data_IF_670102265900
#
_entry.id   IF_670102265900
#
_cell.length_a   1.000
_cell.length_b   1.000
_cell.length_c   1.000
_cell.angle_alpha   90.00
_cell.angle_beta   90.00
_cell.angle_gamma   90.00
#
_symmetry.space_group_name_H-M   'P 1'
#
loop_
_entity.id
_entity.type
_entity.pdbx_description
1 polymer ?
#
# COMPACT_ATOMS: atom_id res chain seq x y z
N UNK A 1 26.95 13.40 8.85
CA UNK A 1 25.30 12.92 8.79
C UNK A 1 24.49 14.03 7.65
N UNK A 2 24.62 12.80 6.62
CA UNK A 2 24.02 13.52 4.81
C UNK A 2 22.37 13.97 5.24
N UNK A 3 22.19 15.24 4.99
CA UNK A 3 20.91 15.27 5.20
C UNK A 3 20.37 14.24 3.44
N UNK A 4 19.46 14.20 3.84
CA UNK A 4 18.90 13.32 2.17
C UNK A 4 17.53 14.69 1.76
N UNK A 5 17.50 15.08 2.42
CA UNK A 5 16.26 16.81 1.78
C UNK A 5 16.37 16.74 0.38
N UNK A 6 14.90 16.76 -0.11
CA UNK A 6 15.24 17.37 -1.68
C UNK A 6 16.05 16.09 -2.32
N UNK A 7 16.80 15.23 -2.48
CA UNK A 7 16.52 13.88 -3.20
C UNK A 7 15.05 13.39 -3.40
N UNK A 8 14.74 12.72 -4.64
CA UNK A 8 13.88 11.43 -4.89
C UNK A 8 13.74 10.69 -3.73
N UNK A 9 12.39 10.23 -3.63
CA UNK A 9 12.58 9.09 -2.58
C UNK A 9 12.90 7.96 -3.18
N UNK A 10 12.68 7.27 -4.31
CA UNK A 10 13.32 6.53 -5.02
C UNK A 10 14.75 6.54 -4.98
N UNK A 11 15.45 7.24 -4.77
CA UNK A 11 17.09 7.09 -4.82
C UNK A 11 17.36 6.95 -3.45
N UNK A 12 16.84 8.08 -3.05
CA UNK A 12 17.29 6.95 -1.29
C UNK A 12 16.85 5.88 -1.04
N UNK A 13 15.98 5.54 -1.75
CA UNK A 13 15.29 4.04 -1.30
C UNK A 13 16.49 3.07 -1.65
N UNK A 14 16.75 3.44 -3.07
CA UNK A 14 17.87 2.28 -4.04
C UNK A 14 18.75 2.51 -3.19
N UNK A 15 19.76 3.98 -2.55
CA UNK A 15 21.20 3.51 -1.71
C UNK A 15 20.77 3.12 -0.66
N UNK A 16 19.63 2.98 -0.18
CA UNK A 16 19.25 2.20 1.48
C UNK A 16 19.41 0.48 0.99
N UNK A 17 18.94 0.51 -0.14
CA UNK A 17 18.53 -1.23 -0.36
C UNK A 17 20.28 -2.00 -0.65
N UNK A 18 21.02 -1.07 -1.42
CA UNK A 18 22.57 -1.03 -1.58
C UNK A 18 23.36 -1.63 -0.52
N UNK A 19 23.00 0.28 0.57
CA UNK A 19 23.63 -0.30 1.78
C UNK A 19 23.66 -1.63 2.83
N UNK A 20 22.52 -1.96 2.60
CA UNK A 20 22.01 -3.34 3.26
C UNK A 20 22.10 -4.66 2.74
N UNK A 21 22.03 -5.01 1.09
CA UNK A 21 22.64 -5.81 -0.04
C UNK A 21 22.98 -5.13 -1.14
N UNK A 22 24.57 -5.02 -1.33
CA UNK A 22 24.63 -4.85 -2.36
C UNK A 22 24.67 -5.41 -3.94
N UNK A 23 24.54 -6.86 -3.76
CA UNK A 23 23.49 -7.71 -4.44
C UNK A 23 22.55 -7.97 -5.13
N UNK A 24 22.03 -6.80 -4.19
CA UNK A 24 20.13 -6.48 -4.69
C UNK A 24 20.03 -5.49 -5.86
N UNK A 25 19.27 -6.26 -6.46
CA UNK A 25 19.55 -5.28 -7.91
C UNK A 25 18.10 -4.70 -7.87
N UNK A 26 18.31 -2.93 -8.01
CA UNK A 26 17.07 -2.43 -7.39
C UNK A 26 17.09 -1.21 -8.64
N UNK A 27 15.77 -1.19 -9.33
CA UNK A 27 15.14 -0.76 -10.46
C UNK A 27 14.12 0.76 -9.69
N UNK A 28 15.03 2.26 -10.06
CA UNK A 28 14.12 2.96 -9.28
C UNK A 28 13.65 3.98 -10.82
N UNK A 29 12.19 3.96 -10.29
CA UNK A 29 10.91 4.64 -11.43
C UNK A 29 11.00 6.16 -10.47
N UNK A 30 11.29 6.89 -11.07
CA UNK A 30 10.75 8.50 -10.18
C UNK A 30 9.39 9.04 -10.82
N UNK A 31 7.89 8.32 -10.78
CA UNK A 31 7.09 8.75 -11.76
C UNK A 31 6.43 8.19 -10.71
N UNK A 32 4.91 8.83 -11.34
CA UNK A 32 3.30 8.85 -10.71
C UNK A 32 2.83 7.22 -11.51
N UNK A 33 2.44 6.43 -10.77
CA UNK A 33 1.07 5.72 -11.33
C UNK A 33 0.37 6.36 -11.36
N UNK A 34 -0.49 5.82 -13.31
CA UNK A 34 -1.52 6.14 -13.61
C UNK A 34 -2.16 5.41 -14.34
N UNK A 35 -3.43 5.28 -14.61
CA UNK A 35 -3.22 4.21 -15.96
C UNK A 35 -2.81 3.84 -17.05
N UNK A 36 -2.73 5.42 -17.80
CA UNK A 36 -2.23 5.73 -18.93
C UNK A 36 -0.63 5.12 -18.85
N UNK A 37 0.05 4.86 -17.81
CA UNK A 37 1.39 3.84 -17.45
C UNK A 37 1.68 2.62 -17.01
N UNK A 38 0.45 1.83 -16.79
CA UNK A 38 0.16 0.60 -16.15
C UNK A 38 1.22 -0.38 -17.60
N UNK A 39 1.33 0.29 -18.72
CA UNK A 39 2.22 -0.91 -19.52
C UNK A 39 3.47 -1.02 -19.74
N UNK A 40 3.54 0.14 -19.37
CA UNK A 40 4.94 0.88 -19.07
C UNK A 40 5.62 0.22 -17.36
N UNK A 41 4.79 0.68 -16.40
CA UNK A 41 4.90 0.57 -15.30
C UNK A 41 4.95 -0.97 -14.35
N UNK A 42 3.92 -1.77 -14.98
CA UNK A 42 3.51 -3.15 -14.59
C UNK A 42 4.35 -4.50 -15.74
N UNK A 43 5.16 -4.81 -15.54
CA UNK A 43 6.20 -5.83 -16.25
C UNK A 43 5.26 -7.25 -16.18
N UNK A 44 5.08 -8.03 -16.70
CA UNK A 44 4.87 -9.36 -17.18
C UNK A 44 5.67 -10.58 -16.28
N UNK A 45 6.92 -10.01 -16.04
CA UNK A 45 7.98 -10.79 -15.72
C UNK A 45 7.71 -10.61 -13.85
N UNK A 46 7.16 -9.80 -12.96
CA UNK A 46 6.76 -9.62 -11.95
C UNK A 46 6.59 -10.57 -11.34
N UNK A 47 7.37 -11.10 -10.00
CA UNK A 47 6.56 -12.30 -9.40
C UNK A 47 5.67 -11.79 -8.70
N UNK A 48 5.89 -10.62 -7.64
CA UNK A 48 4.55 -10.09 -6.84
C UNK A 48 4.91 -8.37 -7.23
N UNK A 49 3.46 -7.69 -7.08
CA UNK A 49 3.17 -6.21 -7.06
C UNK A 49 2.95 -6.01 -5.30
N UNK A 50 3.57 -4.93 -4.71
CA UNK A 50 3.43 -4.58 -3.11
C UNK A 50 2.72 -2.78 -3.34
N UNK A 51 1.18 -2.87 -3.13
CA UNK A 51 0.57 -1.49 -3.75
C UNK A 51 0.66 -0.56 -2.17
N UNK A 52 1.92 -0.05 -2.03
CA UNK A 52 1.36 1.33 -0.92
C UNK A 52 1.15 2.62 -1.05
N UNK A 53 0.12 2.50 -2.51
CA UNK A 53 -0.35 3.85 -2.94
C UNK A 53 -1.44 4.68 -2.02
N UNK A 54 -1.62 6.07 -2.01
CA UNK A 54 -2.45 6.48 -1.36
C UNK A 54 -3.84 7.31 -2.02
N UNK A 55 -3.30 7.20 -2.96
CA UNK A 55 -4.58 7.79 -4.37
C UNK A 55 -5.46 6.34 -4.86
N UNK A 56 -6.84 6.53 -4.09
CA UNK A 56 -8.10 5.21 -4.54
C UNK A 56 -8.03 5.18 -6.11
N UNK A 57 -7.82 6.20 -6.79
CA UNK A 57 -8.50 5.84 -8.10
C UNK A 57 -6.94 5.34 -8.69
N UNK A 58 -5.64 5.66 -8.79
CA UNK A 58 -4.31 4.79 -8.85
C UNK A 58 -4.39 3.46 -8.16
N UNK A 59 -4.39 3.14 -6.44
CA UNK A 59 -4.58 1.52 -6.46
C UNK A 59 -5.44 1.07 -7.05
N UNK A 60 -7.13 1.27 -7.23
CA UNK A 60 -8.08 0.42 -8.12
C UNK A 60 -7.60 -0.22 -8.83
N UNK A 61 -7.35 1.06 -10.07
CA UNK A 61 -6.01 0.70 -11.62
C UNK A 61 -5.39 -0.44 -11.10
N UNK A 62 -4.20 -0.01 -10.24
CA UNK A 62 -2.90 -1.02 -10.53
C UNK A 62 -3.53 -2.81 -9.95
N UNK A 63 -4.66 -2.59 -8.50
CA UNK A 63 -5.73 -4.23 -8.44
C UNK A 63 -5.78 -4.48 -9.54
N UNK A 64 -6.61 -3.97 -10.52
CA UNK A 64 -7.19 -4.31 -11.36
C UNK A 64 -6.60 -5.01 -12.11
N UNK A 65 -5.48 -4.57 -12.93
CA UNK A 65 -4.66 -4.23 -13.74
C UNK A 65 -3.93 -5.86 -13.61
N UNK A 66 -3.31 -5.77 -11.72
CA UNK A 66 -2.07 -6.98 -11.85
C UNK A 66 -3.39 -8.10 -12.02
N UNK A 67 -4.58 -8.29 -11.18
CA UNK A 67 -5.40 -9.20 -11.37
C UNK A 67 -5.92 -9.52 -12.83
N UNK A 68 -6.23 -8.29 -13.80
CA UNK A 68 -6.48 -8.95 -15.57
C UNK A 68 -4.92 -9.51 -16.00
N UNK A 69 -4.02 -9.36 -15.19
CA UNK A 69 -2.79 -9.92 -15.49
C UNK A 69 -2.08 -11.39 -15.15
N UNK A 70 -2.80 -11.66 -13.85
CA UNK A 70 -2.70 -12.39 -13.81
C UNK A 70 -1.42 -12.81 -12.30
N UNK A 71 -0.91 -11.23 -12.21
CA UNK A 71 0.29 -10.82 -11.38
C UNK A 71 -0.24 -10.61 -10.13
N UNK A 72 0.06 -11.71 -9.03
CA UNK A 72 -0.37 -11.74 -7.51
C UNK A 72 0.04 -10.30 -6.94
N UNK A 73 -1.03 -9.77 -6.10
CA UNK A 73 -0.84 -8.60 -5.52
C UNK A 73 -0.98 -8.47 -4.17
N UNK A 74 -0.67 -7.72 -3.09
CA UNK A 74 -1.06 -7.30 -2.13
C UNK A 74 -0.82 -5.87 -1.67
N UNK A 75 -1.85 -5.64 -1.45
CA UNK A 75 -2.12 -3.68 -0.83
C UNK A 75 -2.42 -3.13 0.72
N UNK A 76 -1.98 -2.16 0.53
CA UNK A 76 -1.96 -1.35 1.91
C UNK A 76 -3.31 -0.55 2.14
N UNK A 77 -4.39 -1.02 2.80
CA UNK A 77 -4.91 0.28 3.17
C UNK A 77 -5.10 1.70 3.90
N UNK A 78 -5.73 2.34 4.68
CA UNK A 78 -4.93 3.74 5.38
C UNK A 78 -4.81 3.31 6.68
N UNK A 79 -3.73 3.64 7.17
CA UNK A 79 -2.72 4.06 8.27
C UNK A 79 -3.20 5.40 9.03
N UNK A 80 -3.65 6.10 8.02
CA UNK A 80 -3.38 7.45 8.85
C UNK A 80 -4.94 7.56 10.38
N UNK A 81 -4.74 8.74 10.78
CA UNK A 81 -5.20 9.05 12.32
C UNK A 81 -5.08 7.55 12.89
N UNK A 82 -4.27 6.67 13.04
CA UNK A 82 -4.00 5.26 13.84
C UNK A 82 -2.87 5.32 14.72
N UNK A 83 -2.86 4.99 16.27
CA UNK A 83 -1.85 5.16 16.94
C UNK A 83 -1.67 3.53 17.37
N UNK A 84 -2.67 2.47 17.08
CA UNK A 84 -2.69 1.11 17.55
C UNK A 84 -1.68 0.07 16.48
N UNK A 85 -0.72 -0.25 16.02
CA UNK A 85 -0.07 -1.18 15.50
C UNK A 85 -0.82 -2.38 15.54
N UNK A 86 -0.64 -2.78 16.53
CA UNK A 86 -1.81 -4.30 16.89
C UNK A 86 -2.61 -4.60 16.08
N UNK A 87 -3.27 -3.31 16.36
CA UNK A 87 -4.79 -3.08 15.47
C UNK A 87 -4.61 -3.81 13.85
N UNK A 88 -3.71 -3.83 13.45
CA UNK A 88 -3.26 -4.55 11.86
C UNK A 88 -3.51 -5.95 11.70
N UNK A 89 -4.02 -6.03 10.48
CA UNK A 89 -4.29 -7.64 10.07
C UNK A 89 -4.14 -7.39 8.74
N UNK A 90 -3.81 -8.68 8.05
CA UNK A 90 -4.25 -9.43 7.07
C UNK A 90 -5.74 -10.01 6.87
N UNK A 91 -6.10 -9.58 5.75
CA UNK A 91 -7.65 -9.97 5.41
C UNK A 91 -7.64 -10.16 3.87
N UNK A 92 -8.92 -10.70 3.43
CA UNK A 92 -9.56 -10.28 2.42
C UNK A 92 -10.06 -9.03 2.18
N UNK A 93 -9.84 -8.15 1.01
CA UNK A 93 -10.92 -6.63 1.01
C UNK A 93 -12.26 -7.37 1.49
N UNK A 94 -12.73 -8.17 0.94
CA UNK A 94 -14.39 -8.78 1.62
C UNK A 94 -14.38 -8.29 3.15
N UNK A 95 -13.60 -8.95 3.84
CA UNK A 95 -13.20 -8.98 5.16
C UNK A 95 -13.29 -7.80 6.20
N UNK A 96 -12.44 -6.21 5.46
CA UNK A 96 -12.15 -5.23 5.83
C UNK A 96 -13.53 -4.51 6.39
N UNK A 97 -12.73 -3.83 7.52
CA UNK A 97 -13.83 -3.11 8.35
C UNK A 97 -13.32 -1.89 8.80
N UNK A 98 -13.84 -1.01 9.83
CA UNK A 98 -13.43 0.33 10.41
C UNK A 98 -12.73 0.95 9.36
N UNK A 99 -12.31 0.84 8.32
CA UNK A 99 -10.66 1.66 7.12
C UNK A 99 -12.00 2.20 6.39
N UNK A 100 -12.13 3.62 5.81
CA UNK A 100 -12.85 4.06 5.21
C UNK A 100 -12.05 4.00 3.77
N UNK A 101 -10.73 3.85 3.77
CA UNK A 101 -10.05 3.83 2.45
C UNK A 101 -10.27 2.31 1.97
N UNK A 102 -10.74 1.52 2.80
CA UNK A 102 -10.84 -0.07 2.39
C UNK A 102 -12.44 -0.37 1.87
N UNK A 103 -13.19 1.05 2.47
CA UNK A 103 -14.37 0.41 1.94
C UNK A 103 -14.72 1.24 0.81
N UNK A 104 -13.69 2.44 0.28
CA UNK A 104 -14.15 2.83 -0.84
C UNK A 104 -13.40 2.12 -1.88
N UNK A 105 -12.02 1.83 -1.27
CA UNK A 105 -11.60 0.64 -2.35
C UNK A 105 -12.49 -0.63 -2.59
N UNK A 106 -13.36 -1.51 -1.74
CA UNK A 106 -13.88 -2.44 -1.49
C UNK A 106 -14.73 -2.16 -3.17
N UNK A 107 -15.70 -0.70 -2.80
CA UNK A 107 -16.62 -0.42 -3.19
C UNK A 107 -15.69 -0.40 -4.55
N UNK A 108 -15.18 0.38 -5.25
CA UNK A 108 -14.93 0.46 -6.39
C UNK A 108 -14.16 -0.76 -7.44
N UNK A 109 -13.62 -1.64 -6.86
CA UNK A 109 -13.24 -3.12 -7.10
C UNK A 109 -14.37 -3.62 -7.19
N UNK A 110 -15.53 -3.88 -6.63
CA UNK A 110 -16.82 -4.43 -6.91
C UNK A 110 -17.58 -4.01 -8.58
N UNK A 111 -17.77 -2.82 -8.70
CA UNK A 111 -17.88 -1.94 -9.93
C UNK A 111 -17.14 -2.94 -10.57
N UNK A 112 -16.00 -3.07 -10.58
CA UNK A 112 -14.77 -3.69 -11.75
C UNK A 112 -15.16 -5.58 -11.51
N UNK A 113 -16.33 -5.92 -11.38
CA UNK A 113 -16.36 -7.30 -10.57
C UNK A 113 -15.28 -8.58 -9.74
N UNK A 114 -14.29 -6.94 -9.50
CA UNK A 114 -13.40 -7.98 -8.05
C UNK A 114 -13.80 -8.03 -6.67
N UNK A 115 -14.53 -8.83 -6.23
CA UNK A 115 -15.36 -8.95 -4.97
C UNK A 115 -14.50 -9.67 -3.61
N UNK A 116 -13.80 -10.58 -4.03
CA UNK A 116 -12.61 -11.49 -2.96
C UNK A 116 -11.37 -11.71 -3.46
N UNK A 117 -10.52 -12.16 -2.59
CA UNK A 117 -9.13 -12.93 -3.79
C UNK A 117 -8.05 -11.97 -3.53
N UNK A 118 -8.29 -10.74 -2.58
CA UNK A 118 -7.14 -9.67 -2.78
C UNK A 118 -6.88 -9.40 -1.74
N UNK A 119 -5.31 -10.05 -0.87
CA UNK A 119 -5.02 -9.74 0.35
C UNK A 119 -4.77 -8.24 0.61
N UNK A 120 -5.24 -7.67 1.65
CA UNK A 120 -4.91 -6.75 2.14
C UNK A 120 -4.57 -6.65 3.66
N UNK A 121 -3.41 -5.47 4.13
CA UNK A 121 -3.21 -4.75 4.90
C UNK A 121 -4.13 -3.70 5.76
N UNK A 122 -5.21 -3.90 6.59
CA UNK A 122 -5.82 -2.63 7.23
C UNK A 122 -5.43 -2.54 8.97
N UNK A 123 -6.24 -2.11 9.56
CA UNK A 123 -6.40 -1.90 11.00
C UNK A 123 -7.63 -1.67 10.99
N UNK A 124 -7.62 -2.31 12.55
CA UNK A 124 -9.37 -2.39 12.70
C UNK A 124 -9.56 -1.02 13.46
N UNK A 125 -8.15 -0.52 14.00
CA UNK A 125 -9.08 0.41 14.90
C UNK A 125 -9.55 1.40 14.28
N UNK A 126 -10.42 2.44 14.96
CA UNK A 126 -11.10 3.46 14.11
C UNK A 126 -10.11 4.53 14.68
N UNK A 127 -10.08 5.36 13.37
CA UNK A 127 -9.74 6.29 13.04
C UNK A 127 -9.84 7.61 13.75
N UNK A 128 -9.05 8.08 14.60
CA UNK A 128 -8.98 9.46 15.17
C UNK A 128 -9.45 10.76 14.36
N UNK A 129 -10.59 11.04 15.53
CA UNK A 129 -11.13 12.15 14.09
C UNK A 129 -10.00 13.70 14.85
N UNK A 130 -9.11 14.33 13.84
CA UNK A 130 -8.14 15.33 14.12
C UNK A 130 -9.26 16.25 14.50
N UNK A 131 -8.48 16.96 15.97
CA UNK A 131 -8.94 18.24 16.75
C UNK A 131 -8.77 19.54 15.65
N UNK A 132 -10.28 20.15 15.72
CA UNK A 132 -10.61 21.57 14.72
C UNK A 132 -8.83 22.27 14.95
N UNK A 133 -8.45 22.73 14.25
CA UNK A 133 -7.67 23.96 14.63
C UNK A 133 -8.05 25.00 14.95
N UNK A 134 -9.00 25.55 14.50
CA UNK A 134 -10.14 27.05 15.20
C UNK A 134 -11.52 26.61 14.67
N UNK A 135 -12.53 27.10 15.86
CA UNK A 135 -13.70 27.01 15.83
C UNK A 135 -14.20 27.35 14.30
N UNK A 136 -13.38 28.67 14.07
CA UNK A 136 -14.48 29.17 12.43
C UNK A 136 -13.79 28.30 11.12
N UNK A 137 -12.94 27.40 11.45
CA UNK A 137 -12.52 26.89 9.94
C UNK A 137 -13.34 25.50 10.27
N UNK A 138 -14.39 24.91 10.65
CA UNK A 138 -15.19 23.60 10.73
C UNK A 138 -15.91 23.22 9.44
N UNK A 139 -15.88 24.46 8.58
CA UNK A 139 -16.28 24.05 7.45
C UNK A 139 -15.55 24.13 6.03
N UNK A 140 -13.89 24.06 6.37
CA UNK A 140 -13.35 24.38 5.21
C UNK A 140 -11.70 24.06 4.64
N UNK A 141 -11.86 23.30 5.42
CA UNK A 141 -10.63 22.01 5.18
C UNK A 141 -10.89 20.43 5.35
N UNK A 142 -10.36 19.57 4.56
CA UNK A 142 -10.67 18.30 4.42
C UNK A 142 -9.07 18.25 5.61
N UNK A 143 -8.99 17.58 6.41
CA UNK A 143 -8.15 17.62 7.39
C UNK A 143 -7.08 16.48 7.10
N UNK A 144 -5.81 16.98 6.58
CA UNK A 144 -4.76 16.07 6.52
C UNK A 144 -4.73 15.51 7.49
N UNK A 145 -4.54 13.66 7.30
CA UNK A 145 -4.54 12.89 8.25
C UNK A 145 -3.06 13.04 9.14
N UNK A 146 -3.13 12.80 10.00
CA UNK A 146 -2.13 12.94 11.41
C UNK A 146 -1.53 11.05 10.90
N UNK A 147 -0.39 10.93 11.51
CA UNK A 147 0.51 9.48 10.98
C UNK A 147 1.44 9.63 11.98
N UNK A 148 1.82 8.57 12.72
CA UNK A 148 2.99 8.00 13.58
C UNK A 148 3.25 7.22 13.15
N UNK A 149 4.93 6.98 13.27
CA UNK A 149 6.04 6.33 12.33
C UNK A 149 5.31 5.28 12.34
N UNK A 150 5.21 4.15 13.47
CA UNK A 150 4.98 3.20 13.75
C UNK A 150 3.65 2.00 13.14
N UNK A 151 2.37 2.74 12.85
CA UNK A 151 1.35 1.77 11.95
C UNK A 151 1.96 1.78 10.90
N UNK A 152 2.42 2.77 9.60
CA UNK A 152 2.75 2.90 8.61
C UNK A 152 4.07 1.66 8.21
N UNK A 153 4.89 1.59 9.19
CA UNK A 153 6.21 0.92 9.50
C UNK A 153 6.11 0.05 9.51
N UNK A 154 4.58 -1.03 10.21
CA UNK A 154 4.23 -1.83 11.02
C UNK A 154 3.12 -2.47 9.58
N UNK A 155 2.41 -2.21 9.07
CA UNK A 155 1.75 -2.30 7.55
C UNK A 155 2.40 -2.43 6.84
N UNK A 156 3.92 -1.88 6.26
CA UNK A 156 4.75 -2.46 5.79
C UNK A 156 5.50 -3.58 5.64
N UNK A 157 5.49 -3.62 6.86
CA UNK A 157 6.05 -5.22 7.58
C UNK A 157 5.43 -6.47 7.50
N UNK A 158 3.96 -6.09 7.43
CA UNK A 158 2.44 -6.76 7.52
C UNK A 158 2.91 -7.55 5.21
N UNK A 159 3.27 -6.38 4.91
CA UNK A 159 3.30 -6.75 3.38
C UNK A 159 4.21 -7.60 2.71
N UNK A 160 4.93 -6.93 3.34
CA UNK A 160 6.37 -7.80 3.23
C UNK A 160 6.06 -9.03 3.67
N UNK A 161 5.83 -9.91 5.17
CA UNK A 161 5.70 -10.96 5.48
C UNK A 161 4.40 -11.79 4.33
N UNK A 162 3.86 -11.29 3.97
CA UNK A 162 2.26 -11.92 3.40
C UNK A 162 3.30 -12.03 1.77
N UNK A 163 3.64 -11.24 1.44
CA UNK A 163 4.53 -11.87 -0.35
C UNK A 163 5.18 -13.01 0.53
N UNK A 164 6.17 -12.78 1.04
CA UNK A 164 7.77 -14.00 1.63
C UNK A 164 6.96 -14.93 1.60
N UNK A 165 5.96 -15.44 2.78
CA UNK A 165 5.13 -16.49 3.18
C UNK A 165 4.43 -17.13 1.59
N UNK A 166 3.86 -16.01 0.70
CA UNK A 166 2.87 -16.47 -0.58
C UNK A 166 4.26 -17.31 -1.50
N UNK A 167 5.27 -16.66 -1.78
CA UNK A 167 6.50 -17.42 -2.58
C UNK A 167 6.87 -18.64 -1.95
N UNK A 168 7.42 -18.71 -0.43
CA UNK A 168 7.60 -19.76 0.24
C UNK A 168 6.78 -20.99 -0.30
N UNK A 169 5.19 -20.54 0.20
CA UNK A 169 4.27 -21.96 0.20
C UNK A 169 4.10 -22.18 -1.58
N UNK A 170 4.53 -21.71 -2.62
CA UNK A 170 4.39 -21.86 -3.54
C UNK A 170 5.43 -22.60 -4.60
N UNK A 171 6.49 -22.18 -3.87
CA UNK A 171 7.90 -22.94 -4.27
C UNK A 171 7.84 -24.49 -3.19
N UNK A 172 7.35 -24.69 -2.44
CA UNK A 172 6.98 -26.25 -1.61
C UNK A 172 5.75 -26.72 -2.46
N UNK A 173 4.92 -26.41 -3.43
CA UNK A 173 4.19 -27.24 -4.15
C UNK A 173 4.83 -27.65 -5.80
N UNK A 174 5.95 -27.18 -5.80
CA UNK A 174 6.67 -27.08 -7.14
C UNK A 174 7.84 -28.14 -6.47
N UNK A 175 8.13 -28.61 -5.39
CA UNK A 175 9.38 -29.46 -5.25
C UNK A 175 8.86 -30.71 -4.53
#
# INVERSE_FOLDING_TARGET
MTLRSGCPKVQVLKRRIADINPDCRVEAIQDFYRPEKRDELIRPDFTYIVDAIDSISAKVDLIATAIARGIPIVSSMGAGNKLDPTALRLADISQTHTCPMAKVVRKLLRERGITRNLTVVFSCEKPIEPLAAHPDEQHLRRQVPGSIAFVPATAGLFLASAVINAILKNADDHA
#
